data_IF_688238197466
#
_entry.id   IF_688238197466
#
_cell.length_a   1.000
_cell.length_b   1.000
_cell.length_c   1.000
_cell.angle_alpha   90.00
_cell.angle_beta   90.00
_cell.angle_gamma   90.00
#
_symmetry.space_group_name_H-M   'P 1'
#
loop_
_entity.id
_entity.type
_entity.pdbx_description
1 polymer ?
#
# COMPACT_ATOMS: atom_id res chain seq x y z
N UNK A 1 22.58 0.16 -4.55
CA UNK A 1 21.37 -0.87 -3.76
C UNK A 1 21.31 -0.74 -2.39
N UNK A 2 21.70 0.57 -1.81
CA UNK A 2 21.07 0.78 -0.68
C UNK A 2 19.94 1.94 -0.80
N UNK A 3 18.91 1.48 -0.89
CA UNK A 3 17.25 2.49 -1.20
C UNK A 3 16.73 2.24 0.46
N UNK A 4 16.79 3.40 0.83
CA UNK A 4 16.06 3.70 2.60
C UNK A 4 15.87 2.59 3.73
N UNK A 5 17.41 2.42 3.51
CA UNK A 5 17.92 0.98 4.48
C UNK A 5 17.52 0.25 4.77
N UNK A 6 16.04 -0.43 3.91
CA UNK A 6 15.50 -1.46 4.38
C UNK A 6 15.58 -2.44 3.32
N UNK A 7 15.12 -3.96 3.91
CA UNK A 7 14.47 -4.69 2.54
C UNK A 7 13.21 -4.81 2.45
N UNK A 8 13.10 -6.08 1.32
CA UNK A 8 11.42 -6.34 1.50
C UNK A 8 11.36 -7.71 2.16
N UNK A 9 9.82 -7.92 3.11
CA UNK A 9 9.84 -8.84 3.90
C UNK A 9 9.26 -9.86 2.57
N UNK A 10 9.75 -11.21 2.52
CA UNK A 10 8.79 -12.65 1.88
C UNK A 10 8.18 -12.99 2.41
N UNK A 11 6.69 -12.43 1.91
CA UNK A 11 5.05 -13.11 2.49
C UNK A 11 5.03 -13.86 1.58
N UNK A 12 5.75 -14.87 0.70
CA UNK A 12 5.47 -15.87 0.35
C UNK A 12 5.85 -17.08 1.06
N UNK A 13 6.72 -17.02 2.13
CA UNK A 13 6.64 -17.59 3.46
C UNK A 13 6.01 -17.54 4.28
N UNK A 14 4.26 -18.62 4.45
CA UNK A 14 3.54 -18.51 5.68
C UNK A 14 4.26 -18.17 6.67
N UNK A 15 4.88 -18.32 7.58
CA UNK A 15 5.34 -18.03 8.99
C UNK A 15 5.39 -16.02 9.32
N UNK A 16 6.26 -16.09 7.85
CA UNK A 16 6.51 -14.33 7.76
C UNK A 16 4.95 -13.49 7.49
N UNK A 17 4.10 -14.36 6.79
CA UNK A 17 2.59 -13.69 6.19
C UNK A 17 2.19 -13.69 7.17
N UNK A 18 1.99 -14.56 8.30
CA UNK A 18 1.24 -14.83 9.45
C UNK A 18 1.46 -13.64 10.20
N UNK A 19 3.23 -13.92 10.89
CA UNK A 19 3.79 -13.15 12.08
C UNK A 19 2.98 -11.35 11.27
N UNK A 20 3.17 -10.86 10.03
CA UNK A 20 2.76 -9.66 9.73
C UNK A 20 1.24 -9.36 9.55
N UNK A 21 0.27 -10.50 9.55
CA UNK A 21 -1.11 -10.11 9.72
C UNK A 21 -1.45 -10.14 11.39
N UNK A 22 -0.91 -10.68 12.65
CA UNK A 22 -1.26 -11.11 13.51
C UNK A 22 -0.36 -9.56 14.07
N UNK A 23 0.61 -9.29 13.99
CA UNK A 23 1.08 -7.68 14.49
C UNK A 23 0.13 -6.68 14.18
N UNK A 24 -0.54 -7.02 12.77
CA UNK A 24 -1.61 -5.52 12.50
C UNK A 24 -2.28 -6.20 12.76
N UNK A 25 -3.17 -7.09 13.25
CA UNK A 25 -4.29 -7.60 13.40
C UNK A 25 -4.34 -6.94 15.12
N UNK A 26 -3.48 -7.28 16.15
CA UNK A 26 -3.19 -7.26 17.32
C UNK A 26 -3.07 -4.94 17.32
N UNK A 27 -2.64 -4.82 16.72
CA UNK A 27 -2.60 -3.26 16.61
C UNK A 27 -3.76 -2.53 16.71
N UNK A 28 -5.05 -3.36 15.26
CA UNK A 28 -6.31 -3.22 15.49
C UNK A 28 -7.05 -3.12 16.14
N UNK A 29 -6.80 -4.57 16.71
CA UNK A 29 -8.07 -4.73 17.78
C UNK A 29 -7.98 -4.18 19.35
N UNK A 30 -6.46 -4.04 19.44
CA UNK A 30 -5.74 -3.60 20.59
C UNK A 30 -6.13 -2.18 20.90
N UNK A 31 -6.28 -1.37 20.09
CA UNK A 31 -6.85 0.28 19.69
C UNK A 31 -8.12 0.60 18.98
N UNK A 32 -8.41 1.86 19.23
CA UNK A 32 -9.69 2.36 18.34
C UNK A 32 -9.11 3.14 16.79
N UNK A 33 -8.86 1.95 16.16
CA UNK A 33 -7.85 2.52 14.73
C UNK A 33 -8.72 2.44 13.65
N UNK A 34 -9.62 3.22 13.02
CA UNK A 34 -10.90 3.11 12.11
C UNK A 34 -9.85 3.26 10.23
N UNK A 35 -8.35 3.47 10.84
CA UNK A 35 -7.90 4.31 9.27
C UNK A 35 -6.76 3.82 9.53
N UNK A 36 -6.14 3.01 8.15
CA UNK A 36 -4.75 2.28 8.25
C UNK A 36 -4.13 2.98 6.79
N UNK A 37 -3.18 3.75 6.56
CA UNK A 37 -2.60 3.96 5.74
C UNK A 37 -1.54 2.78 5.34
N UNK A 38 -1.39 2.05 4.25
CA UNK A 38 -0.61 0.93 4.05
C UNK A 38 0.70 1.55 3.08
N UNK A 39 2.12 1.44 3.52
CA UNK A 39 3.09 2.14 2.48
C UNK A 39 4.16 1.42 2.17
N UNK A 40 5.06 1.24 0.93
CA UNK A 40 5.55 0.34 0.26
C UNK A 40 6.78 0.71 -0.41
N UNK A 41 7.74 1.57 0.44
CA UNK A 41 9.05 2.29 0.06
C UNK A 41 10.25 1.67 -0.90
N UNK A 42 10.07 1.34 -1.55
CA UNK A 42 11.29 0.49 -2.25
C UNK A 42 10.93 -0.91 -3.63
N UNK A 43 11.45 -0.70 -4.62
CA UNK A 43 11.15 -2.03 -5.45
C UNK A 43 11.58 -3.07 -5.36
N UNK A 44 10.71 -4.14 -5.64
CA UNK A 44 11.33 -5.64 -5.52
C UNK A 44 12.23 -6.49 -6.59
N UNK A 45 13.30 -5.83 -6.24
CA UNK A 45 14.46 -6.32 -7.03
C UNK A 45 14.73 -7.25 -6.30
N UNK A 46 15.00 -8.74 -7.53
CA UNK A 46 15.82 -9.73 -7.04
C UNK A 46 14.54 -10.67 -5.95
N UNK A 47 13.47 -10.06 -6.38
CA UNK A 47 12.56 -10.95 -5.27
C UNK A 47 12.72 -12.76 -5.43
N UNK A 48 12.69 -13.30 -4.56
CA UNK A 48 13.02 -14.91 -4.96
C UNK A 48 12.21 -15.66 -3.50
N UNK A 49 11.39 -16.75 -3.71
CA UNK A 49 11.53 -17.54 -2.72
C UNK A 49 11.72 -19.17 -2.69
N UNK A 50 12.48 -19.69 -1.79
CA UNK A 50 13.24 -21.26 -2.51
C UNK A 50 14.16 -21.34 -3.45
N UNK A 51 14.85 -20.23 -3.79
CA UNK A 51 15.50 -19.99 -4.68
C UNK A 51 15.36 -19.88 -5.94
N UNK A 52 13.91 -19.34 -6.28
CA UNK A 52 13.39 -18.99 -7.48
C UNK A 52 12.93 -17.79 -7.54
N UNK A 53 12.54 -17.07 -8.83
CA UNK A 53 11.71 -15.59 -8.99
C UNK A 53 10.26 -15.71 -7.94
N UNK A 54 9.96 -15.07 -7.60
CA UNK A 54 8.42 -15.24 -6.35
C UNK A 54 7.93 -13.66 -6.44
N UNK A 55 7.97 -12.97 -7.60
CA UNK A 55 7.53 -11.56 -7.56
C UNK A 55 5.58 -11.16 -7.69
N UNK A 56 5.43 -12.63 -8.63
CA UNK A 56 3.43 -12.75 -8.65
C UNK A 56 3.59 -13.66 -7.16
N UNK A 57 4.09 -14.77 -6.60
CA UNK A 57 3.58 -14.83 -5.68
C UNK A 57 3.39 -13.93 -4.32
N UNK A 58 4.73 -13.05 -4.08
CA UNK A 58 4.64 -12.04 -3.54
C UNK A 58 3.28 -11.18 -3.70
N UNK A 59 2.69 -10.93 -4.52
CA UNK A 59 2.17 -9.89 -5.16
C UNK A 59 0.63 -10.93 -4.59
N UNK A 60 0.24 -11.30 -4.72
CA UNK A 60 -0.76 -12.21 -4.75
C UNK A 60 -0.65 -12.21 -2.99
N UNK A 61 0.26 -12.77 -2.36
CA UNK A 61 0.50 -13.22 -0.29
C UNK A 61 -0.07 -11.46 -0.32
N UNK A 62 0.42 -10.58 -0.57
CA UNK A 62 0.37 -9.51 -0.03
C UNK A 62 -1.47 -8.72 -0.41
N UNK A 63 -1.98 -9.41 -1.61
CA UNK A 63 -3.20 -9.46 -1.84
C UNK A 63 -4.46 -9.81 -0.88
N UNK A 64 -3.78 -11.17 -0.38
CA UNK A 64 -4.31 -12.17 0.58
C UNK A 64 -4.13 -11.48 1.92
N UNK A 65 -3.17 -10.71 2.23
CA UNK A 65 -3.14 -9.85 3.91
C UNK A 65 -4.09 -8.82 3.49
N UNK A 66 -4.52 -7.98 2.73
CA UNK A 66 -5.29 -6.65 2.61
C UNK A 66 -6.94 -7.53 2.49
N UNK A 67 -7.16 -8.75 2.01
CA UNK A 67 -7.97 -9.13 2.14
C UNK A 67 -8.15 -9.71 3.52
N UNK A 68 -7.47 -10.65 4.11
CA UNK A 68 -7.46 -10.80 5.52
C UNK A 68 -8.13 -9.74 6.70
N UNK A 69 -7.30 -8.71 6.31
CA UNK A 69 -6.99 -7.56 7.11
C UNK A 69 -9.00 -6.84 7.06
N UNK A 70 -8.86 -6.65 5.76
CA UNK A 70 -10.76 -6.21 5.70
C UNK A 70 -11.63 -6.95 6.23
N UNK A 71 -11.31 -8.56 5.81
CA UNK A 71 -12.32 -9.01 6.34
C UNK A 71 -12.41 -9.03 8.11
N UNK A 72 -10.82 -8.96 8.98
CA UNK A 72 -11.26 -8.99 10.01
C UNK A 72 -11.47 -7.65 10.60
N UNK A 73 -11.50 -7.05 10.17
CA UNK A 73 -11.31 -5.25 10.38
C UNK A 73 -12.42 -4.34 9.42
N UNK A 74 -13.74 -5.12 9.42
CA UNK A 74 -14.57 -4.14 8.07
C UNK A 74 -15.12 -2.97 8.06
N UNK A 75 -14.28 -2.09 9.86
CA UNK A 75 -14.80 -0.77 10.10
C UNK A 75 -13.02 0.08 9.93
N UNK A 76 -12.28 -0.55 9.53
CA UNK A 76 -11.17 0.07 9.20
C UNK A 76 -11.03 0.21 7.21
N UNK A 77 -10.53 1.53 7.45
CA UNK A 77 -10.83 1.67 5.70
C UNK A 77 -9.24 2.08 6.02
N UNK A 78 -8.87 1.31 4.78
CA UNK A 78 -7.19 1.13 3.95
C UNK A 78 -6.89 2.23 3.17
N UNK A 79 -5.75 2.97 3.38
CA UNK A 79 -5.31 3.52 2.07
C UNK A 79 -4.05 2.94 1.81
N UNK A 80 -4.14 2.20 0.12
CA UNK A 80 -2.81 1.86 -0.47
C UNK A 80 -1.83 3.55 -0.26
N UNK A 81 -0.56 3.12 -0.13
CA UNK A 81 0.92 4.14 -0.72
C UNK A 81 1.77 3.35 -1.04
N UNK A 82 2.86 3.63 -2.16
CA UNK A 82 3.71 3.19 -2.71
C UNK A 82 4.36 4.63 -2.94
N UNK A 83 5.52 5.01 -1.72
CA UNK A 83 5.77 6.15 -2.03
C UNK A 83 5.31 7.26 -3.12
N UNK A 84 3.80 7.25 -2.75
CA UNK A 84 2.93 8.14 -3.31
C UNK A 84 2.66 6.72 -4.30
N UNK A 85 2.25 6.82 -5.22
CA UNK A 85 1.25 6.57 -6.11
C UNK A 85 1.78 5.27 -6.92
N UNK A 86 3.00 5.06 -7.01
CA UNK A 86 3.71 3.81 -7.73
C UNK A 86 3.30 2.23 -7.63
N UNK A 87 2.06 2.21 -6.53
CA UNK A 87 1.64 1.20 -6.74
C UNK A 87 -0.60 1.21 -6.63
N UNK A 88 -0.54 2.23 -7.99
CA UNK A 88 -2.21 2.52 -8.04
C UNK A 88 -2.83 1.70 -9.44
N UNK A 89 -3.33 0.80 -9.07
CA UNK A 89 -3.81 -0.46 -9.63
C UNK A 89 -5.09 -1.12 -9.66
N UNK A 90 -5.85 -1.45 -10.39
CA UNK A 90 -7.10 -2.22 -10.04
C UNK A 90 -7.04 -2.97 -9.13
N UNK A 91 -5.83 -4.11 -9.08
CA UNK A 91 -5.91 -5.23 -8.13
C UNK A 91 -6.09 -4.65 -6.67
N UNK A 92 -5.27 -3.64 -6.58
CA UNK A 92 -5.14 -2.79 -5.33
C UNK A 92 -6.84 -2.10 -4.64
N UNK A 93 -6.84 -1.30 -5.92
CA UNK A 93 -8.68 -0.89 -5.76
C UNK A 93 -9.64 -2.10 -5.83
N UNK A 94 -9.43 -2.56 -5.84
CA UNK A 94 -10.44 -3.92 -5.62
C UNK A 94 -10.24 -4.09 -3.78
N UNK A 95 -9.32 -3.69 -3.18
CA UNK A 95 -8.60 -4.64 -1.71
C UNK A 95 -8.82 -3.48 -0.69
N UNK A 96 -8.11 -2.19 -1.42
CA UNK A 96 -8.27 -0.90 -0.34
C UNK A 96 -9.15 0.22 -0.39
N UNK A 97 -9.62 1.22 0.04
CA UNK A 97 -10.37 2.03 0.00
C UNK A 97 -10.09 3.25 -0.55
N UNK A 98 -9.02 3.80 -0.12
CA UNK A 98 -8.46 4.51 -1.21
C UNK A 98 -7.09 4.53 -1.56
N UNK A 99 -6.54 5.50 -2.36
CA UNK A 99 -4.79 5.65 -3.11
C UNK A 99 -4.48 6.65 -2.34
N UNK A 100 -2.79 6.67 -2.60
CA UNK A 100 -2.21 8.15 -2.37
C UNK A 100 -1.35 8.15 -3.31
N UNK A 101 -2.55 9.59 -4.27
CA UNK A 101 -1.84 9.45 -5.67
C UNK A 101 -0.34 9.74 -6.28
N UNK A 102 0.20 10.55 -4.79
CA UNK A 102 1.64 11.12 -4.97
C UNK A 102 1.58 11.74 -3.79
N UNK A 103 3.44 11.77 -3.39
CA UNK A 103 3.75 12.21 -2.42
C UNK A 103 4.19 13.95 -2.59
N UNK A 104 4.03 14.11 -3.87
CA UNK A 104 4.02 15.54 -4.39
C UNK A 104 3.07 15.86 -4.22
N UNK A 105 2.80 17.06 -2.84
CA UNK A 105 1.67 17.57 -2.73
C UNK A 105 1.72 19.30 -3.00
N UNK A 106 2.37 19.71 -3.93
CA UNK A 106 2.24 20.93 -4.31
C UNK A 106 1.13 20.87 -5.52
N UNK A 107 0.53 21.99 -5.29
CA UNK A 107 -0.58 22.04 -6.13
C UNK A 107 -0.55 22.44 -7.70
N UNK A 108 0.59 23.07 -7.90
CA UNK A 108 0.93 23.23 -9.28
C UNK A 108 1.07 21.56 -9.66
N UNK A 109 1.64 20.93 -9.75
CA UNK A 109 2.18 19.89 -9.63
C UNK A 109 0.92 18.70 -9.72
N UNK A 110 0.24 19.10 -8.86
CA UNK A 110 -1.11 17.71 -8.62
C UNK A 110 -2.27 17.96 -9.19
N UNK A 111 -2.33 19.03 -10.26
CA UNK A 111 -3.57 18.95 -10.99
C UNK A 111 -3.30 18.41 -12.15
N UNK A 112 -1.92 17.90 -12.75
CA UNK A 112 -1.54 17.02 -14.06
C UNK A 112 -1.50 15.96 -13.43
N UNK A 113 -1.33 15.44 -11.59
CA UNK A 113 -1.14 13.90 -11.32
C UNK A 113 -2.68 13.52 -11.11
N UNK A 114 -3.60 14.07 -10.66
CA UNK A 114 -5.06 14.26 -10.78
C UNK A 114 -5.91 13.69 -11.85
N UNK A 115 -5.07 14.87 -12.32
CA UNK A 115 -5.82 14.56 -14.12
C UNK A 115 -5.92 13.15 -14.35
N UNK A 116 -4.60 12.26 -14.09
CA UNK A 116 -4.30 11.70 -15.05
C UNK A 116 -4.86 10.28 -14.49
N UNK A 117 -4.60 10.32 -12.65
CA UNK A 117 -4.82 9.31 -11.94
C UNK A 117 -6.81 9.43 -11.95
N UNK A 118 -7.11 10.48 -12.73
CA UNK A 118 -8.81 10.18 -12.49
C UNK A 118 -9.25 9.45 -14.03
N UNK A 119 -8.39 9.11 -14.69
CA UNK A 119 -8.58 8.40 -15.62
C UNK A 119 -9.17 7.00 -15.73
N UNK A 120 -8.68 6.26 -14.37
CA UNK A 120 -8.76 5.02 -13.67
C UNK A 120 -9.82 4.80 -12.51
N UNK A 121 -9.23 5.67 -11.77
CA UNK A 121 -9.35 5.58 -10.40
C UNK A 121 -10.80 7.19 -9.93
N UNK A 122 -11.93 6.79 -9.31
CA UNK A 122 -12.85 7.54 -9.15
C UNK A 122 -12.30 8.82 -8.01
N UNK A 123 -12.33 10.07 -8.04
CA UNK A 123 -11.88 10.89 -7.17
C UNK A 123 -11.94 10.68 -5.56
N UNK A 124 -13.26 10.42 -5.40
CA UNK A 124 -13.22 9.56 -3.78
C UNK A 124 -12.23 8.95 -3.21
N UNK A 125 -11.29 8.04 -4.43
CA UNK A 125 -10.81 6.95 -3.37
C UNK A 125 -9.40 7.22 -3.96
N UNK A 126 -8.87 8.63 -4.39
CA UNK A 126 -7.72 9.17 -4.48
C UNK A 126 -7.57 10.49 -3.11
N UNK A 127 -6.67 9.90 -2.46
CA UNK A 127 -6.05 11.02 -1.47
C UNK A 127 -5.51 12.05 -1.86
N UNK A 128 -5.72 12.95 -1.17
CA UNK A 128 -5.08 14.19 -1.53
C UNK A 128 -5.25 15.02 0.15
N UNK A 129 -3.79 16.03 0.31
CA UNK A 129 -3.57 16.70 1.25
C UNK A 129 -3.14 18.34 0.95
N UNK A 130 -3.27 18.93 1.45
CA UNK A 130 -2.65 20.79 1.40
C UNK A 130 -1.34 20.24 1.74
N UNK A 131 -0.27 20.56 0.94
CA UNK A 131 0.95 20.99 1.29
C UNK A 131 1.42 22.26 1.86
N UNK A 132 2.61 22.35 2.01
CA UNK A 132 3.53 23.51 2.58
C UNK A 132 3.35 24.86 1.27
N UNK A 133 2.85 25.96 1.58
CA UNK A 133 3.25 27.35 0.72
C UNK A 133 4.68 26.74 -0.20
N UNK A 134 5.61 26.24 0.09
CA UNK A 134 7.26 26.22 -0.62
C UNK A 134 7.83 24.80 -0.12
N UNK A 135 7.92 24.11 -1.22
CA UNK A 135 8.84 22.69 -1.01
C UNK A 135 10.19 22.60 -0.79
#
# INVERSE_FOLDING_TARGET
LEWRNQHVIDLVNPEAWQYIFDRVDSLLRGNNISYLKWDQNRDQLEHGHAGRSSVHEQTLAAYRLFDELKKAHPGVEIESCSSGGARVDLGILERTDRIWASDCNDALERQTIQRWTGLVVPPELVGGHVGPTTS
#
